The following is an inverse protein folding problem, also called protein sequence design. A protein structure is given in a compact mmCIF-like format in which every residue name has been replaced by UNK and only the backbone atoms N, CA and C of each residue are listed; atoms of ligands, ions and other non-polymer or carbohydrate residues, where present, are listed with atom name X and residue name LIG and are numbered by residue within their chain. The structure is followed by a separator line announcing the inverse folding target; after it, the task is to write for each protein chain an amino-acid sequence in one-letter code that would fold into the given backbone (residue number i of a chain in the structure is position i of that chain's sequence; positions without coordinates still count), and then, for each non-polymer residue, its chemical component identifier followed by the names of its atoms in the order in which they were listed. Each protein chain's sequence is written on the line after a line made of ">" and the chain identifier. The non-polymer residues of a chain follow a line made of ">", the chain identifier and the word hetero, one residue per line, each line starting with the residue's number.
data_IF_426505791530
#
_entry.id   IF_426505791530
#
_cell.length_a   1.000
_cell.length_b   1.000
_cell.length_c   1.000
_cell.angle_alpha   90.00
_cell.angle_beta   90.00
_cell.angle_gamma   90.00
#
_symmetry.space_group_name_H-M   'P 1'
#
loop_
_entity.id
_entity.type
_entity.pdbx_description
1 polymer ?
#
# COMPACT_ATOMS: atom_id res chain seq x y z
N UNK A 1 36.18 30.46 44.61
CA UNK A 1 36.11 31.69 44.08
C UNK A 1 35.29 31.42 43.13
N UNK A 2 33.52 31.28 42.74
CA UNK A 2 33.04 30.72 41.84
C UNK A 2 32.87 31.55 40.43
N UNK A 3 32.92 31.38 39.46
CA UNK A 3 32.53 31.56 37.76
C UNK A 3 30.73 31.36 37.95
N UNK A 4 30.23 32.61 37.52
CA UNK A 4 28.83 32.70 37.21
C UNK A 4 28.72 32.26 36.12
N UNK A 5 28.24 30.60 36.06
CA UNK A 5 27.75 30.56 34.98
C UNK A 5 26.35 30.88 34.27
N UNK A 6 26.53 31.80 33.49
CA UNK A 6 25.07 32.44 32.80
C UNK A 6 24.13 31.59 32.89
N UNK A 7 23.17 31.41 33.47
CA UNK A 7 22.55 30.26 33.42
C UNK A 7 21.27 30.58 32.61
N UNK A 8 21.62 30.90 30.91
CA UNK A 8 21.13 31.07 29.45
C UNK A 8 20.91 29.93 29.22
N UNK A 9 19.91 29.23 28.21
CA UNK A 9 19.39 28.20 27.55
C UNK A 9 19.63 28.87 26.07
N UNK A 10 20.31 28.21 25.20
CA UNK A 10 19.79 28.56 23.81
C UNK A 10 18.72 27.37 23.15
N UNK A 11 17.69 27.89 22.89
CA UNK A 11 16.28 27.43 22.20
C UNK A 11 15.73 27.79 21.50
N UNK A 12 15.30 26.80 20.38
CA UNK A 12 14.16 27.28 19.15
C UNK A 12 13.40 27.64 19.15
N UNK A 13 12.22 28.68 18.77
CA UNK A 13 11.23 29.00 19.16
C UNK A 13 10.21 29.01 17.75
N UNK A 14 9.29 28.50 17.76
CA UNK A 14 8.35 28.39 16.67
C UNK A 14 6.74 29.02 16.93
N UNK A 15 6.45 29.96 15.84
CA UNK A 15 5.26 30.65 16.00
C UNK A 15 4.49 30.53 14.61
N UNK A 16 3.85 29.69 13.91
CA UNK A 16 3.29 29.47 12.70
C UNK A 16 4.65 29.43 12.02
N UNK A 17 4.72 29.89 11.13
CA UNK A 17 5.67 29.82 10.33
C UNK A 17 6.96 30.48 10.59
N UNK A 18 7.01 31.48 11.34
CA UNK A 18 7.91 32.44 12.11
C UNK A 18 8.94 31.22 13.23
N UNK A 19 10.50 31.62 13.05
CA UNK A 19 11.07 30.46 13.65
C UNK A 19 12.98 31.62 14.48
N UNK A 20 12.52 31.60 15.42
CA UNK A 20 13.45 32.52 16.54
C UNK A 20 14.61 31.01 17.36
N UNK A 21 15.52 31.48 16.85
CA UNK A 21 17.10 30.75 17.63
C UNK A 21 17.56 31.84 19.27
N UNK A 22 17.01 31.61 20.43
CA UNK A 22 17.15 32.58 21.35
C UNK A 22 17.89 32.05 22.58
N UNK A 23 18.46 32.91 22.87
CA UNK A 23 19.18 32.49 24.36
C UNK A 23 18.24 32.97 25.51
N UNK A 24 17.38 31.95 26.18
CA UNK A 24 16.63 32.38 27.19
C UNK A 24 17.60 31.92 28.65
N UNK A 25 16.89 33.34 29.39
CA UNK A 25 17.32 32.57 31.13
C UNK A 25 16.49 31.87 31.18
N UNK A 26 17.58 30.07 31.61
CA UNK A 26 16.76 28.84 32.29
C UNK A 26 15.58 29.48 33.78
N UNK A 27 16.59 30.12 34.33
CA UNK A 27 16.02 30.39 35.91
C UNK A 27 14.99 31.14 36.25
N UNK A 28 14.25 31.90 34.80
CA UNK A 28 13.17 32.85 35.03
C UNK A 28 11.89 32.15 34.36
N UNK A 29 10.56 32.82 35.31
CA UNK A 29 9.81 32.07 34.73
C UNK A 29 9.35 32.32 32.97
N UNK A 30 8.34 31.18 33.09
CA UNK A 30 8.07 31.19 31.50
C UNK A 30 7.40 32.49 31.48
N UNK A 31 6.35 33.01 32.25
CA UNK A 31 5.24 33.52 31.78
C UNK A 31 6.19 35.02 31.44
N UNK A 32 7.01 35.34 31.84
CA UNK A 32 7.90 36.64 32.17
C UNK A 32 8.74 36.59 30.54
N UNK A 33 9.08 35.76 30.00
CA UNK A 33 9.60 35.26 28.57
C UNK A 33 8.36 34.97 27.80
N UNK A 34 7.43 35.50 27.95
CA UNK A 34 6.49 35.39 26.65
C UNK A 34 6.58 36.36 25.90
N UNK A 35 6.31 37.91 26.89
CA UNK A 35 6.57 39.03 25.92
C UNK A 35 7.44 39.58 24.95
N UNK A 36 8.76 38.90 25.76
CA UNK A 36 10.09 38.90 25.15
C UNK A 36 10.41 38.20 23.19
N UNK A 37 9.26 37.00 23.54
CA UNK A 37 9.24 35.82 23.20
C UNK A 37 8.60 36.37 22.03
N UNK A 38 7.52 37.07 21.91
CA UNK A 38 6.32 37.53 20.90
C UNK A 38 7.09 38.85 20.04
N UNK A 39 7.71 39.44 20.86
CA UNK A 39 8.97 40.72 19.86
C UNK A 39 9.58 39.70 19.26
N UNK A 40 10.02 39.14 19.87
CA UNK A 40 11.34 38.65 19.20
C UNK A 40 10.88 38.16 17.93
N UNK A 41 9.91 37.15 17.92
CA UNK A 41 8.85 36.29 17.01
C UNK A 41 8.24 37.26 15.50
N UNK A 42 8.30 38.85 16.19
CA UNK A 42 7.42 39.58 15.21
C UNK A 42 5.78 39.60 15.07
N UNK A 43 5.23 38.58 16.11
CA UNK A 43 3.87 38.12 15.87
C UNK A 43 3.00 39.56 16.69
N UNK A 44 2.54 39.87 15.05
CA UNK A 44 1.78 40.89 15.65
C UNK A 44 0.43 40.61 15.18
N UNK A 45 -0.68 41.05 15.65
CA UNK A 45 -2.19 40.53 15.43
C UNK A 45 -2.84 42.35 14.46
N UNK A 46 -3.66 41.49 13.65
CA UNK A 46 -4.44 42.91 12.78
C UNK A 46 -5.46 43.16 13.58
N UNK A 47 -6.13 42.40 14.83
CA UNK A 47 -7.05 42.99 15.76
C UNK A 47 -6.54 43.29 16.72
N UNK A 48 -6.86 44.34 17.29
CA UNK A 48 -6.20 44.50 18.79
C UNK A 48 -7.01 43.65 20.00
N UNK A 49 -7.14 42.17 20.03
CA UNK A 49 -8.18 41.10 21.09
C UNK A 49 -6.45 40.89 21.50
N UNK A 50 -7.00 40.76 23.01
CA UNK A 50 -5.94 40.19 23.94
C UNK A 50 -6.02 39.12 24.09
N UNK A 51 -5.09 38.24 23.25
CA UNK A 51 -4.50 36.90 23.21
C UNK A 51 -3.50 36.58 24.39
N UNK A 52 -4.09 35.57 24.66
CA UNK A 52 -3.29 34.89 25.73
C UNK A 52 -2.51 33.92 25.09
N UNK A 53 -1.02 33.95 25.36
CA UNK A 53 0.34 32.61 24.96
C UNK A 53 0.60 32.11 25.49
N UNK A 54 1.27 30.34 25.53
CA UNK A 54 1.05 29.10 25.80
C UNK A 54 2.97 29.00 25.16
N UNK A 55 3.30 28.50 25.82
CA UNK A 55 4.72 27.75 25.52
C UNK A 55 4.54 26.30 25.51
N UNK A 56 5.00 25.25 24.11
CA UNK A 56 5.09 24.55 24.85
C UNK A 56 5.89 23.20 24.13
N UNK A 57 6.27 22.32 24.32
CA UNK A 57 7.40 21.14 23.80
C UNK A 57 6.14 21.05 22.88
N UNK A 58 7.00 20.48 21.20
CA UNK A 58 6.71 19.87 20.43
C UNK A 58 5.83 18.72 20.71
N UNK A 59 4.49 18.61 21.02
CA UNK A 59 3.62 17.06 21.17
C UNK A 59 3.35 17.51 22.76
N UNK A 60 3.73 17.92 23.60
CA UNK A 60 3.60 17.71 24.72
C UNK A 60 2.69 18.90 24.96
N UNK A 61 2.11 18.74 26.25
CA UNK A 61 1.03 19.98 26.55
C UNK A 61 2.02 21.44 26.99
N UNK A 62 1.28 22.33 27.58
CA UNK A 62 1.89 23.84 28.07
C UNK A 62 2.64 23.52 29.08
N UNK A 63 4.00 24.33 28.84
CA UNK A 63 4.24 23.98 29.96
C UNK A 63 3.30 25.35 30.84
N UNK A 64 3.69 25.11 32.44
CA UNK A 64 3.15 25.64 33.33
C UNK A 64 4.07 27.45 33.48
N UNK A 65 3.06 28.41 33.26
CA UNK A 65 3.66 30.08 32.87
C UNK A 65 4.86 30.53 34.21
N UNK A 66 4.05 29.37 35.54
CA UNK A 66 4.51 29.95 36.96
C UNK A 66 6.44 29.47 37.15
N UNK A 67 6.25 28.14 36.33
CA UNK A 67 7.90 27.24 36.41
C UNK A 67 8.72 28.11 35.47
N UNK A 68 9.64 27.58 35.58
CA UNK A 68 11.47 28.07 34.74
C UNK A 68 11.49 26.93 33.87
N UNK A 69 12.53 27.46 32.94
CA UNK A 69 12.46 26.93 31.55
C UNK A 69 13.91 25.25 32.68
N UNK A 70 14.77 25.66 33.39
CA UNK A 70 15.00 24.83 34.14
C UNK A 70 14.68 23.39 35.00
N UNK A 71 13.31 23.97 35.48
CA UNK A 71 12.38 23.20 36.51
C UNK A 71 11.63 22.43 35.22
N UNK A 72 11.58 22.48 34.29
CA UNK A 72 10.84 21.69 33.19
C UNK A 72 11.83 21.05 32.54
N UNK A 73 12.94 20.96 33.03
CA UNK A 73 14.25 20.35 32.40
C UNK A 73 15.01 20.63 30.88
N UNK A 74 14.52 21.69 30.47
CA UNK A 74 14.53 22.70 29.21
C UNK A 74 16.07 23.29 29.42
N UNK A 75 17.14 22.24 28.27
CA UNK A 75 18.30 22.36 28.13
C UNK A 75 18.64 23.26 26.35
N UNK A 76 19.52 23.67 26.51
CA UNK A 76 20.39 24.02 25.07
C UNK A 76 20.04 23.01 23.80
N UNK A 77 19.91 23.46 22.94
CA UNK A 77 19.26 23.06 21.60
C UNK A 77 17.61 22.86 21.51
N UNK A 78 16.64 22.91 22.96
CA UNK A 78 15.90 22.77 23.43
C UNK A 78 14.19 23.55 21.62
N UNK A 79 13.33 22.57 21.27
CA UNK A 79 12.69 23.37 20.94
C UNK A 79 10.92 23.64 21.03
N UNK A 80 10.75 25.14 21.57
CA UNK A 80 9.68 25.41 21.83
C UNK A 80 8.41 25.82 20.90
N UNK A 81 7.54 25.63 20.96
CA UNK A 81 6.35 26.08 20.11
C UNK A 81 5.91 26.84 20.89
N UNK A 82 4.95 28.17 20.56
CA UNK A 82 4.26 29.63 21.35
C UNK A 82 3.19 28.79 19.98
N UNK A 83 2.10 29.03 20.95
CA UNK A 83 0.58 28.62 21.03
C UNK A 83 -0.26 29.52 21.40
N UNK A 84 -1.89 29.71 20.61
CA UNK A 84 -3.01 30.20 21.90
C UNK A 84 -3.48 29.26 22.28
N UNK A 85 -4.05 29.34 24.08
CA UNK A 85 -4.79 28.27 24.49
C UNK A 85 -6.30 27.89 23.60
N UNK A 86 -6.45 26.82 23.04
CA UNK A 86 -7.69 26.46 22.67
C UNK A 86 -8.35 27.12 23.64
N UNK A 87 -9.87 27.92 23.17
CA UNK A 87 -10.68 28.13 24.08
C UNK A 87 -11.37 26.93 24.13
N UNK A 88 -12.13 26.34 25.88
CA UNK A 88 -12.49 25.61 26.17
C UNK A 88 -14.03 25.64 25.59
N UNK A 89 -14.78 25.00 24.40
CA UNK A 89 -15.70 25.49 24.39
C UNK A 89 -16.94 24.62 25.50
N UNK A 90 -17.46 25.40 26.73
CA UNK A 90 -17.92 25.36 27.22
C UNK A 90 -18.92 23.74 27.08
N UNK A 91 -19.18 22.51 27.66
CA UNK A 91 -19.67 21.83 27.80
C UNK A 91 -21.13 21.76 27.41
N UNK A 92 -21.22 21.13 26.20
CA UNK A 92 -22.61 20.94 25.83
C UNK A 92 -23.41 20.52 27.21
N UNK A 93 -24.65 21.50 27.21
CA UNK A 93 -25.35 21.17 28.28
C UNK A 93 -26.41 20.24 27.68
N UNK A 94 -27.09 19.36 28.22
CA UNK A 94 -27.89 17.99 27.68
C UNK A 94 -29.33 17.84 28.63
N UNK A 95 -30.62 18.18 27.91
CA UNK A 95 -31.20 18.34 28.84
C UNK A 95 -32.22 17.13 29.46
N UNK A 96 -32.05 15.62 28.59
CA UNK A 96 -31.98 14.85 28.81
C UNK A 96 -30.71 13.56 29.87
N UNK A 97 -30.99 13.41 30.94
CA UNK A 97 -29.88 12.57 31.79
C UNK A 97 -29.50 11.47 31.01
N UNK A 98 -30.46 10.66 29.81
CA UNK A 98 -30.20 9.15 29.19
C UNK A 98 -29.13 9.80 27.87
N UNK A 99 -28.97 11.23 28.16
CA UNK A 99 -28.47 11.42 26.42
C UNK A 99 -26.94 12.34 26.83
N UNK A 100 -27.19 12.75 28.18
CA UNK A 100 -26.15 12.92 28.68
C UNK A 100 -25.30 11.67 29.07
N UNK A 101 -25.52 10.79 29.40
CA UNK A 101 -25.30 8.98 29.73
C UNK A 101 -24.59 8.86 28.62
N UNK A 102 -25.73 8.61 27.32
CA UNK A 102 -25.17 7.91 26.62
C UNK A 102 -24.12 8.91 25.83
N UNK A 103 -24.02 10.61 25.78
CA UNK A 103 -22.59 11.18 25.23
C UNK A 103 -21.49 11.11 26.31
N UNK A 104 -21.42 10.46 27.26
CA UNK A 104 -20.57 10.50 28.73
C UNK A 104 -19.78 9.29 28.19
N UNK A 105 -20.48 8.24 27.95
CA UNK A 105 -19.94 6.58 27.61
C UNK A 105 -19.64 6.98 26.46
N UNK A 106 -20.24 7.73 25.27
CA UNK A 106 -19.71 7.99 24.08
C UNK A 106 -18.54 8.92 23.62
N UNK A 107 -18.38 9.76 24.90
CA UNK A 107 -17.38 10.94 24.28
C UNK A 107 -15.85 10.70 24.15
N UNK A 108 -14.75 9.65 24.66
CA UNK A 108 -13.79 8.78 24.29
C UNK A 108 -14.01 8.34 22.44
N UNK A 109 -14.95 7.52 22.36
CA UNK A 109 -15.18 6.62 21.71
C UNK A 109 -16.10 6.78 20.22
N UNK A 110 -16.97 7.89 20.23
CA UNK A 110 -17.82 8.44 19.09
C UNK A 110 -16.41 9.72 18.33
N UNK A 111 -16.01 10.32 18.71
CA UNK A 111 -15.26 11.29 17.94
C UNK A 111 -14.41 10.39 17.02
N UNK A 112 -13.58 9.78 17.35
CA UNK A 112 -12.81 8.91 16.63
C UNK A 112 -13.71 7.50 16.21
N UNK A 113 -14.81 6.88 16.00
CA UNK A 113 -15.35 5.70 16.16
C UNK A 113 -16.68 5.99 15.34
N UNK A 114 -17.37 7.24 15.26
CA UNK A 114 -18.65 7.29 14.23
C UNK A 114 -18.17 7.29 13.18
N UNK A 115 -16.70 7.94 12.74
CA UNK A 115 -16.89 8.47 11.61
C UNK A 115 -15.39 7.09 10.90
N UNK A 116 -15.10 6.14 12.00
CA UNK A 116 -14.35 5.17 11.48
C UNK A 116 -15.00 4.15 11.03
N UNK A 117 -16.51 3.66 12.20
CA UNK A 117 -17.39 2.72 12.51
C UNK A 117 -17.95 2.79 10.45
N UNK A 118 -18.47 4.58 10.46
CA UNK A 118 -19.41 4.98 8.63
C UNK A 118 -18.00 4.31 7.17
N UNK A 119 -16.96 4.37 8.07
CA UNK A 119 -15.56 4.36 7.03
C UNK A 119 -15.68 2.76 7.01
N UNK A 120 -15.80 1.54 7.78
CA UNK A 120 -15.40 0.57 7.99
C UNK A 120 -16.86 -0.01 7.05
N UNK A 121 -18.04 0.33 7.33
CA UNK A 121 -18.70 0.08 6.35
C UNK A 121 -18.91 0.11 5.07
N UNK A 122 -18.27 1.37 5.43
CA UNK A 122 -18.52 1.79 3.60
C UNK A 122 -17.14 1.18 2.62
N UNK A 123 -16.37 0.99 4.10
CA UNK A 123 -15.19 0.48 2.81
C UNK A 123 -15.71 -1.33 2.53
N UNK A 124 -16.70 -1.99 3.68
CA UNK A 124 -17.06 -3.41 3.74
C UNK A 124 -17.72 -3.38 2.50
N UNK A 125 -18.81 -2.43 2.19
CA UNK A 125 -20.14 -2.27 1.51
C UNK A 125 -19.06 -2.21 -0.14
N UNK A 126 -18.19 -0.98 -0.52
CA UNK A 126 -17.26 -1.35 -1.14
C UNK A 126 -16.29 -2.42 -1.91
N UNK A 127 -16.36 -2.81 -0.56
CA UNK A 127 -15.37 -4.11 -1.07
C UNK A 127 -16.29 -5.31 -1.25
N UNK A 128 -17.51 -5.62 -0.43
CA UNK A 128 -18.26 -6.73 -1.19
C UNK A 128 -19.03 -5.97 -2.62
N UNK A 129 -19.26 -5.12 -2.96
CA UNK A 129 -19.28 -4.69 -4.53
C UNK A 129 -18.69 -5.09 -5.66
N UNK A 130 -17.15 -4.78 -4.72
CA UNK A 130 -15.77 -5.38 -5.86
C UNK A 130 -16.09 -6.76 -6.07
N UNK A 131 -15.88 -7.53 -4.94
CA UNK A 131 -15.76 -9.47 -4.80
C UNK A 131 -17.13 -9.47 -5.66
N UNK A 132 -18.61 -8.83 -5.52
CA UNK A 132 -19.24 -9.31 -6.26
C UNK A 132 -19.79 -8.92 -8.04
N UNK A 133 -18.75 -8.06 -8.65
CA UNK A 133 -18.84 -7.45 -9.70
C UNK A 133 -17.51 -8.75 -10.00
N UNK A 134 -16.29 -8.82 -9.61
CA UNK A 134 -15.43 -9.85 -9.84
C UNK A 134 -16.21 -11.30 -9.99
N UNK A 135 -17.12 -11.85 -9.38
CA UNK A 135 -17.72 -13.03 -8.74
C UNK A 135 -18.52 -13.41 -10.04
N UNK A 136 -19.40 -12.14 -10.56
CA UNK A 136 -20.42 -11.86 -11.44
C UNK A 136 -19.99 -11.99 -12.97
N UNK A 137 -18.44 -11.15 -12.98
CA UNK A 137 -17.40 -11.12 -14.33
C UNK A 137 -17.47 -12.50 -14.57
N UNK A 138 -16.98 -13.47 -13.56
CA UNK A 138 -16.03 -14.66 -13.97
C UNK A 138 -16.94 -15.87 -13.86
N UNK A 139 -18.47 -15.57 -13.46
CA UNK A 139 -19.59 -16.32 -14.01
C UNK A 139 -20.31 -16.15 -15.27
N UNK A 140 -19.82 -13.98 -15.90
CA UNK A 140 -20.18 -14.51 -17.25
C UNK A 140 -19.39 -14.90 -18.23
N UNK A 141 -18.25 -15.08 -17.95
CA UNK A 141 -16.78 -15.41 -18.63
C UNK A 141 -17.33 -17.37 -18.71
N UNK A 142 -17.44 -17.58 -17.78
CA UNK A 142 -18.04 -19.75 -17.98
C UNK A 142 -19.08 -19.57 -18.69
N UNK A 143 -19.73 -18.15 -18.22
CA UNK A 143 -21.48 -18.99 -19.19
C UNK A 143 -21.22 -18.50 -20.77
N UNK A 144 -20.39 -17.62 -21.06
CA UNK A 144 -19.96 -17.06 -22.50
C UNK A 144 -19.62 -18.56 -23.09
N UNK A 145 -18.36 -18.98 -22.66
CA UNK A 145 -17.68 -20.21 -22.89
C UNK A 145 -18.50 -21.56 -23.37
N UNK A 146 -19.54 -21.90 -22.14
CA UNK A 146 -20.38 -22.94 -21.45
C UNK A 146 -21.69 -23.14 -23.05
N UNK A 147 -22.25 -22.32 -23.15
CA UNK A 147 -23.66 -22.66 -23.89
C UNK A 147 -24.29 -21.19 -25.09
N UNK A 148 -23.05 -20.79 -25.42
CA UNK A 148 -22.81 -19.24 -26.53
C UNK A 148 -23.24 -19.82 -27.34
N UNK A 149 -24.39 -19.25 -28.25
CA UNK A 149 -24.41 -18.99 -29.62
C UNK A 149 -23.30 -18.41 -29.73
N UNK A 150 -22.88 -18.07 -31.59
CA UNK A 150 -21.65 -16.83 -31.96
C UNK A 150 -22.45 -15.41 -31.91
N UNK A 151 -23.47 -14.98 -32.04
CA UNK A 151 -24.30 -14.37 -32.35
C UNK A 151 -24.53 -13.29 -30.55
N UNK A 152 -24.42 -13.99 -29.83
CA UNK A 152 -24.25 -13.36 -28.23
C UNK A 152 -23.23 -12.68 -27.78
N UNK A 153 -22.21 -13.18 -28.11
CA UNK A 153 -20.87 -12.76 -27.90
C UNK A 153 -20.16 -11.20 -27.65
N UNK A 154 -20.57 -11.22 -28.94
CA UNK A 154 -20.16 -9.26 -29.53
C UNK A 154 -20.98 -8.32 -28.97
N UNK A 155 -22.20 -8.62 -28.35
CA UNK A 155 -23.65 -7.91 -27.86
C UNK A 155 -23.36 -7.81 -25.84
N UNK A 156 -22.87 -9.06 -25.81
CA UNK A 156 -22.42 -9.32 -24.23
C UNK A 156 -21.26 -8.45 -24.08
N UNK A 157 -19.89 -8.04 -24.85
CA UNK A 157 -19.17 -7.27 -24.56
C UNK A 157 -19.18 -5.62 -25.31
N UNK A 158 -20.22 -5.57 -25.99
CA UNK A 158 -20.64 -4.30 -26.18
C UNK A 158 -21.20 -3.42 -24.82
N UNK A 159 -21.80 -4.70 -23.89
CA UNK A 159 -22.63 -4.48 -23.13
C UNK A 159 -21.77 -4.21 -21.89
N UNK A 160 -21.06 -4.78 -21.95
CA UNK A 160 -19.85 -4.58 -20.47
C UNK A 160 -18.64 -3.48 -20.65
N UNK A 161 -18.72 -3.29 -22.11
CA UNK A 161 -17.52 -2.25 -22.32
C UNK A 161 -18.36 -0.99 -21.95
N UNK A 162 -20.15 -0.93 -22.23
CA UNK A 162 -20.54 0.35 -22.11
C UNK A 162 -20.96 0.50 -20.65
N UNK A 163 -20.78 -0.52 -19.78
CA UNK A 163 -21.03 -0.62 -18.06
C UNK A 163 -19.65 -0.32 -17.38
N UNK A 164 -18.51 -1.13 -18.16
CA UNK A 164 -17.06 0.45 -17.98
C UNK A 164 -17.31 1.57 -17.82
N UNK A 165 -17.41 1.50 -19.02
CA UNK A 165 -17.73 3.26 -19.25
C UNK A 165 -18.57 4.49 -18.66
N UNK A 166 -19.79 4.03 -18.24
CA UNK A 166 -21.20 4.40 -17.62
C UNK A 166 -20.15 4.50 -15.52
N UNK A 167 -19.81 2.66 -15.45
CA UNK A 167 -18.58 3.24 -13.94
C UNK A 167 -17.85 3.84 -13.98
N UNK A 168 -17.17 3.81 -14.92
CA UNK A 168 -15.87 5.02 -15.05
C UNK A 168 -16.70 6.78 -14.98
N UNK A 169 -17.67 7.04 -15.95
CA UNK A 169 -18.60 8.83 -15.28
C UNK A 169 -18.81 8.51 -14.08
N UNK A 170 -19.39 7.68 -13.67
CA UNK A 170 -20.69 7.54 -12.24
C UNK A 170 -18.87 7.90 -11.06
N UNK A 171 -18.09 7.21 -11.15
CA UNK A 171 -16.46 7.40 -10.65
C UNK A 171 -15.78 8.82 -10.25
N UNK A 172 -16.09 9.17 -11.74
CA UNK A 172 -15.49 10.94 -11.61
C UNK A 172 -16.27 11.53 -11.43
N UNK A 173 -17.71 11.27 -11.30
CA UNK A 173 -18.82 12.13 -10.97
C UNK A 173 -18.96 11.85 -9.70
N UNK A 174 -18.77 10.93 -8.86
CA UNK A 174 -18.66 10.74 -6.87
C UNK A 174 -17.75 11.31 -6.60
N UNK A 175 -16.15 11.58 -7.55
CA UNK A 175 -15.31 12.15 -7.38
C UNK A 175 -15.43 13.50 -7.56
N UNK A 176 -16.09 14.09 -7.98
CA UNK A 176 -15.88 15.58 -7.95
C UNK A 176 -16.96 16.22 -7.96
N UNK A 177 -18.27 15.71 -7.93
CA UNK A 177 -19.11 16.92 -6.98
C UNK A 177 -19.37 16.12 -5.58
N UNK A 178 -19.35 14.93 -5.62
CA UNK A 178 -19.40 14.69 -3.67
C UNK A 178 -18.35 14.13 -2.38
N UNK A 179 -17.10 14.96 -3.72
CA UNK A 179 -15.84 14.70 -2.70
C UNK A 179 -15.37 13.05 -1.94
N UNK A 180 -15.96 12.02 -2.56
CA UNK A 180 -16.32 10.91 -1.73
C UNK A 180 -14.83 9.73 -2.43
N UNK A 181 -13.70 9.69 -1.83
CA UNK A 181 -12.82 9.34 -2.12
C UNK A 181 -12.92 7.86 -2.49
N UNK A 182 -13.79 6.90 -1.52
CA UNK A 182 -13.87 5.57 -0.99
C UNK A 182 -15.04 5.26 -2.39
N UNK A 183 -15.87 5.96 -2.72
CA UNK A 183 -17.15 5.14 -3.42
C UNK A 183 -16.40 5.58 -5.14
N UNK A 184 -15.10 6.70 -5.32
CA UNK A 184 -14.82 6.81 -6.57
C UNK A 184 -13.82 5.75 -7.05
N UNK A 185 -13.30 5.29 -6.09
CA UNK A 185 -11.86 4.09 -6.10
C UNK A 185 -12.62 3.09 -5.86
N UNK A 186 -13.90 2.69 -5.56
CA UNK A 186 -14.67 1.49 -5.96
C UNK A 186 -15.24 1.39 -7.41
N UNK A 187 -16.10 2.38 -7.63
CA UNK A 187 -16.34 2.56 -9.31
C UNK A 187 -15.58 2.44 -10.02
N UNK A 188 -14.16 3.23 -9.87
CA UNK A 188 -13.00 3.25 -10.30
C UNK A 188 -12.54 1.28 -11.01
N UNK A 189 -12.64 0.43 -9.30
CA UNK A 189 -12.05 -0.41 -9.97
C UNK A 189 -13.32 -1.61 -10.50
N UNK A 190 -14.35 -1.00 -9.93
CA UNK A 190 -15.47 -1.57 -11.04
C UNK A 190 -15.56 -1.60 -11.96
N UNK A 191 -14.73 0.07 -12.91
CA UNK A 191 -15.08 -0.26 -14.30
C UNK A 191 -13.71 -1.04 -14.65
N UNK A 192 -12.86 -1.01 -13.94
CA UNK A 192 -11.79 -1.87 -14.83
C UNK A 192 -12.19 -3.48 -14.49
N UNK A 193 -12.58 -3.84 -13.85
CA UNK A 193 -12.91 -5.52 -13.87
C UNK A 193 -14.40 -5.82 -14.90
N UNK A 194 -14.89 -4.19 -15.01
CA UNK A 194 -15.64 -4.90 -16.35
C UNK A 194 -15.08 -4.89 -17.41
N UNK A 195 -14.14 -3.55 -17.76
CA UNK A 195 -13.12 -3.18 -18.84
C UNK A 195 -12.35 -5.17 -19.40
N UNK A 196 -12.07 -5.04 -17.96
CA UNK A 196 -11.19 -6.88 -18.30
C UNK A 196 -12.37 -7.88 -18.70
N UNK A 197 -13.35 -7.73 -18.12
CA UNK A 197 -14.14 -9.12 -19.01
C UNK A 197 -14.54 -8.79 -20.43
N UNK A 198 -14.71 -7.43 -20.46
CA UNK A 198 -15.36 -6.76 -21.83
C UNK A 198 -13.97 -7.37 -22.89
N UNK A 199 -12.82 -7.08 -22.20
CA UNK A 199 -11.57 -7.07 -22.88
C UNK A 199 -11.47 -8.79 -23.15
N UNK A 200 -11.55 -9.68 -22.38
CA UNK A 200 -11.55 -10.76 -22.50
C UNK A 200 -12.46 -11.72 -23.45
N UNK A 201 -13.97 -11.10 -23.97
CA UNK A 201 -15.20 -11.53 -24.64
C UNK A 201 -15.11 -11.15 -25.83
N UNK A 202 -14.60 -9.94 -25.99
CA UNK A 202 -13.98 -9.29 -27.30
C UNK A 202 -13.48 -9.99 -28.24
N UNK A 203 -12.56 -10.97 -27.63
CA UNK A 203 -11.71 -11.83 -28.95
C UNK A 203 -12.35 -13.08 -29.23
N UNK A 204 -12.97 -13.03 -30.55
CA UNK A 204 -13.40 -14.82 -31.27
C UNK A 204 -12.45 -15.72 -30.97
N UNK A 205 -12.71 -17.16 -30.48
CA UNK A 205 -12.67 -18.41 -30.32
C UNK A 205 -12.49 -18.67 -28.71
N UNK A 206 -11.91 -19.74 -28.71
CA UNK A 206 -11.69 -20.15 -26.98
C UNK A 206 -10.63 -19.70 -26.51
N UNK A 207 -10.79 -20.24 -24.96
CA UNK A 207 -10.10 -19.21 -24.10
C UNK A 207 -8.83 -19.42 -24.29
N UNK A 208 -7.81 -18.36 -24.62
CA UNK A 208 -6.59 -18.28 -25.09
C UNK A 208 -5.67 -16.90 -24.33
N UNK A 209 -4.21 -17.57 -24.42
CA UNK A 209 -3.80 -16.27 -24.05
C UNK A 209 -3.41 -14.80 -24.58
N UNK A 210 -4.41 -14.89 -25.82
CA UNK A 210 -4.73 -13.52 -26.85
C UNK A 210 -5.94 -12.89 -25.68
N UNK A 211 -7.23 -13.90 -25.31
CA UNK A 211 -8.08 -13.03 -24.60
C UNK A 211 -7.79 -12.43 -23.14
N UNK A 212 -6.56 -13.30 -22.28
CA UNK A 212 -5.82 -12.13 -21.46
C UNK A 212 -5.33 -11.29 -22.02
N UNK A 213 -4.12 -11.51 -23.36
CA UNK A 213 -3.31 -9.65 -23.63
C UNK A 213 -4.81 -8.81 -23.34
N UNK A 214 -5.73 -9.07 -24.29
CA UNK A 214 -6.99 -7.65 -24.35
C UNK A 214 -7.61 -7.28 -23.16
N UNK A 215 -7.80 -8.26 -22.21
CA UNK A 215 -8.24 -8.11 -20.95
C UNK A 215 -7.49 -7.34 -20.12
N UNK A 216 -6.28 -7.94 -19.90
CA UNK A 216 -5.08 -6.84 -19.28
C UNK A 216 -4.84 -5.19 -20.10
N UNK A 217 -4.75 -5.61 -21.33
CA UNK A 217 -4.64 -3.89 -22.11
C UNK A 217 -5.66 -3.04 -21.68
N UNK A 218 -7.20 -3.74 -21.80
CA UNK A 218 -8.09 -2.86 -21.26
C UNK A 218 -8.34 -2.04 -20.11
N UNK A 219 -7.87 -3.04 -18.59
CA UNK A 219 -7.86 -3.09 -17.35
C UNK A 219 -6.82 -1.94 -17.19
N UNK A 220 -5.40 -2.19 -17.98
CA UNK A 220 -4.33 -1.17 -18.10
C UNK A 220 -4.33 0.06 -18.43
N UNK A 221 -5.43 0.03 -19.56
CA UNK A 221 -6.30 1.78 -19.77
C UNK A 221 -7.13 2.07 -19.10
N UNK A 222 -8.26 1.28 -19.12
CA UNK A 222 -9.17 2.00 -17.93
C UNK A 222 -8.18 2.39 -16.76
N UNK A 223 -7.75 1.67 -15.79
CA UNK A 223 -6.94 1.98 -14.29
C UNK A 223 -6.19 3.70 -14.99
N UNK A 224 -5.62 3.73 -16.38
CA UNK A 224 -5.01 5.17 -16.46
C UNK A 224 -5.91 6.02 -16.63
N UNK A 225 -7.14 6.02 -17.01
CA UNK A 225 -8.11 6.67 -17.37
C UNK A 225 -8.90 7.01 -15.99
N UNK A 226 -8.94 6.36 -15.38
CA UNK A 226 -9.56 6.17 -13.77
C UNK A 226 -8.66 7.20 -13.12
N UNK A 227 -7.35 6.82 -12.68
CA UNK A 227 -6.27 8.11 -12.60
C UNK A 227 -6.28 9.30 -12.85
N UNK A 228 -6.71 9.74 -14.31
CA UNK A 228 -6.47 11.24 -15.31
C UNK A 228 -8.05 11.99 -14.75
N UNK A 229 -9.27 11.48 -15.01
CA UNK A 229 -10.01 11.78 -14.84
C UNK A 229 -10.55 11.71 -12.80
N UNK A 230 -10.41 10.75 -12.31
CA UNK A 230 -10.74 10.87 -10.42
C UNK A 230 -9.87 11.65 -9.85
N UNK A 231 -8.80 11.64 -10.19
CA UNK A 231 -7.71 12.57 -9.15
C UNK A 231 -7.53 11.86 -7.64
N UNK A 232 -8.64 10.62 -7.77
CA UNK A 232 -8.08 10.39 -6.48
C UNK A 232 -7.73 8.67 -6.29
N UNK A 233 -7.20 8.05 -5.45
CA UNK A 233 -6.73 6.97 -5.43
C UNK A 233 -5.45 6.21 -5.93
N UNK A 234 -4.75 7.78 -6.30
CA UNK A 234 -3.60 7.06 -7.47
C UNK A 234 -3.12 5.98 -6.88
N UNK A 235 -2.58 5.92 -5.93
CA UNK A 235 -1.86 4.87 -5.31
C UNK A 235 -2.47 3.31 -5.80
N UNK A 236 -3.66 3.31 -5.56
CA UNK A 236 -4.39 1.82 -5.59
C UNK A 236 -4.44 1.66 -7.15
N UNK A 237 -4.78 2.86 -8.13
CA UNK A 237 -5.25 2.58 -9.68
C UNK A 237 -3.83 2.67 -10.12
N UNK A 238 -2.69 3.09 -9.99
CA UNK A 238 -1.12 3.11 -10.19
C UNK A 238 -0.68 1.51 -9.71
N UNK A 239 -1.32 1.29 -9.12
CA UNK A 239 -0.83 -0.43 -8.30
C UNK A 239 -1.53 -1.62 -9.79
N UNK A 240 -2.75 -1.07 -9.87
CA UNK A 240 -3.95 -1.52 -10.52
C UNK A 240 -3.00 -1.64 -12.22
N UNK A 241 -2.96 -0.84 -12.17
CA UNK A 241 -2.48 -0.26 -13.19
C UNK A 241 -0.90 -0.97 -13.91
N UNK A 242 -0.16 -0.69 -13.24
CA UNK A 242 1.02 -1.63 -13.12
C UNK A 242 0.93 -2.92 -13.05
N UNK A 243 0.20 -4.24 -12.49
CA UNK A 243 -0.24 -5.42 -12.25
C UNK A 243 -1.00 -5.86 -13.34
N UNK A 244 -1.81 -4.68 -14.02
CA UNK A 244 -2.58 -5.23 -15.65
C UNK A 244 -1.40 -5.41 -16.66
N UNK A 245 -0.14 -4.28 -16.50
CA UNK A 245 0.88 -3.98 -17.48
C UNK A 245 1.55 -5.40 -17.15
N UNK A 246 1.95 -5.51 -16.10
CA UNK A 246 2.53 -6.64 -16.11
C UNK A 246 2.09 -8.50 -16.88
N UNK A 247 0.98 -8.62 -16.60
CA UNK A 247 -0.05 -9.52 -16.57
C UNK A 247 -0.14 -9.56 -18.48
N UNK A 248 -0.07 -8.21 -18.79
CA UNK A 248 -0.48 -8.52 -20.72
C UNK A 248 0.92 -8.47 -21.15
N UNK A 249 1.98 -8.33 -20.13
CA UNK A 249 3.60 -8.39 -20.45
C UNK A 249 3.63 -9.54 -20.73
N UNK A 250 3.08 -10.37 -20.00
CA UNK A 250 3.38 -12.15 -19.78
C UNK A 250 2.59 -12.48 -20.84
N UNK A 251 1.11 -12.23 -20.82
CA UNK A 251 0.60 -12.63 -21.91
C UNK A 251 1.15 -12.43 -23.73
N UNK A 252 1.58 -11.02 -23.56
CA UNK A 252 2.33 -10.58 -25.14
C UNK A 252 3.03 -11.89 -25.29
N UNK A 253 4.31 -12.36 -24.27
CA UNK A 253 5.19 -13.41 -24.59
C UNK A 253 4.74 -14.92 -24.54
N UNK A 254 3.56 -15.10 -23.83
CA UNK A 254 2.93 -16.26 -24.32
C UNK A 254 2.18 -16.60 -25.61
N UNK A 255 1.82 -14.84 -26.03
CA UNK A 255 1.22 -15.70 -27.34
C UNK A 255 2.58 -15.39 -28.88
N UNK A 256 3.37 -15.05 -28.56
CA UNK A 256 4.65 -15.05 -29.02
C UNK A 256 5.07 -16.43 -29.25
N UNK A 257 5.37 -17.17 -28.05
CA UNK A 257 6.50 -17.94 -27.37
C UNK A 257 5.67 -19.06 -28.17
N UNK A 258 4.41 -19.54 -28.20
CA UNK A 258 3.17 -20.50 -27.37
C UNK A 258 3.71 -21.32 -26.50
N UNK A 259 4.34 -20.70 -25.44
CA UNK A 259 5.26 -21.09 -24.30
C UNK A 259 3.56 -21.77 -23.76
N UNK A 260 3.70 -23.30 -22.94
CA UNK A 260 2.75 -23.48 -21.57
C UNK A 260 2.83 -22.78 -20.61
N UNK A 261 1.61 -22.19 -19.72
CA UNK A 261 0.98 -21.39 -19.60
C UNK A 261 1.95 -21.02 -17.68
N UNK A 262 2.29 -22.39 -17.24
CA UNK A 262 3.05 -22.49 -15.88
C UNK A 262 4.51 -21.61 -16.32
N UNK A 263 4.70 -22.17 -17.46
CA UNK A 263 6.60 -21.52 -17.95
C UNK A 263 6.24 -19.74 -17.54
N UNK A 264 5.32 -19.39 -18.39
CA UNK A 264 5.03 -17.78 -18.59
C UNK A 264 5.17 -17.66 -17.37
N UNK A 265 4.05 -18.44 -16.52
CA UNK A 265 3.76 -17.78 -14.78
C UNK A 265 4.64 -17.74 -13.92
N UNK A 266 5.53 -18.57 -14.06
CA UNK A 266 6.93 -18.57 -13.09
C UNK A 266 8.00 -17.81 -13.52
N UNK A 267 8.20 -17.46 -14.98
CA UNK A 267 8.86 -16.75 -15.56
C UNK A 267 8.54 -15.21 -15.01
N UNK A 268 7.51 -14.59 -15.44
CA UNK A 268 6.57 -13.53 -15.02
C UNK A 268 6.43 -13.29 -13.21
N UNK A 269 6.11 -14.08 -12.62
CA UNK A 269 6.74 -13.84 -11.01
C UNK A 269 7.71 -14.08 -10.33
N UNK A 270 8.51 -14.86 -10.84
CA UNK A 270 10.37 -14.48 -10.35
C UNK A 270 10.17 -12.65 -11.11
N UNK A 271 10.05 -12.75 -12.15
CA UNK A 271 10.40 -11.03 -13.19
C UNK A 271 9.88 -9.53 -11.89
N UNK A 272 8.18 -10.28 -11.92
CA UNK A 272 7.69 -9.25 -10.97
C UNK A 272 8.65 -8.69 -9.51
N UNK A 273 9.04 -10.08 -8.85
CA UNK A 273 9.64 -10.09 -7.69
C UNK A 273 11.37 -9.55 -8.17
N UNK A 274 12.05 -9.90 -9.37
CA UNK A 274 12.97 -9.08 -9.46
C UNK A 274 12.89 -7.77 -9.39
N UNK A 275 11.90 -7.52 -10.12
CA UNK A 275 11.49 -6.01 -10.10
C UNK A 275 10.98 -5.13 -8.91
N UNK A 276 10.65 -6.04 -7.84
CA UNK A 276 10.64 -5.47 -6.43
C UNK A 276 11.38 -5.30 -5.50
N UNK A 277 12.89 -5.54 -5.95
CA UNK A 277 13.75 -5.16 -5.38
C UNK A 277 14.51 -4.02 -6.08
N UNK A 278 14.50 -3.67 -7.56
CA UNK A 278 14.64 -2.88 -8.12
C UNK A 278 13.14 -1.75 -7.57
N UNK A 279 12.42 -1.31 -7.20
CA UNK A 279 10.96 -0.37 -7.43
C UNK A 279 12.01 0.29 -5.76
N UNK A 280 12.67 0.33 -5.33
CA UNK A 280 13.31 1.75 -4.50
C UNK A 280 13.68 2.80 -5.44
N UNK A 281 14.70 1.83 -6.82
CA UNK A 281 15.36 2.94 -7.78
C UNK A 281 14.54 3.22 -8.95
N UNK A 282 13.25 2.51 -9.05
CA UNK A 282 12.99 3.21 -9.79
C UNK A 282 11.68 4.21 -9.89
N UNK A 283 11.02 4.11 -8.32
CA UNK A 283 10.89 4.91 -7.42
C UNK A 283 10.70 6.78 -7.15
N UNK A 284 12.17 6.27 -7.07
CA UNK A 284 13.60 7.57 -6.79
C UNK A 284 13.41 8.20 -8.58
N UNK A 285 13.85 7.44 -9.10
CA UNK A 285 13.85 8.02 -10.79
C UNK A 285 12.66 8.47 -11.39
N UNK A 286 11.25 7.98 -11.03
CA UNK A 286 9.64 8.27 -11.58
C UNK A 286 9.82 9.07 -10.63
N UNK A 287 10.09 9.65 -9.47
CA UNK A 287 9.65 10.91 -8.70
C UNK A 287 11.12 12.20 -9.55
N UNK A 288 11.53 11.39 -9.96
CA UNK A 288 12.44 12.89 -10.80
C UNK A 288 13.68 13.50 -9.23
N UNK A 289 13.73 12.37 -8.45
CA UNK A 289 14.99 12.35 -7.11
C UNK A 289 16.01 11.67 -7.78
N UNK A 290 16.07 11.71 -9.03
CA UNK A 290 17.86 10.79 -9.18
C UNK A 290 18.66 11.89 -9.29
N UNK A 291 20.08 11.74 -8.94
CA UNK A 291 21.00 12.56 -8.48
C UNK A 291 20.93 13.12 -9.98
N UNK A 292 21.13 14.51 -10.29
CA UNK A 292 21.52 14.40 -11.03
C UNK A 292 23.06 15.08 -11.66
N UNK A 293 23.82 14.42 -12.23
CA UNK A 293 25.42 14.45 -12.34
C UNK A 293 25.74 16.01 -12.65
N UNK A 294 25.67 16.89 -11.97
CA UNK A 294 26.17 18.48 -12.39
C UNK A 294 27.09 18.15 -13.97
N UNK A 295 26.51 18.33 -14.98
CA UNK A 295 27.49 18.78 -16.11
C UNK A 295 27.86 20.27 -15.58
N UNK A 296 28.91 20.19 -15.47
CA UNK A 296 29.65 21.59 -15.34
C UNK A 296 28.62 23.09 -16.27
N UNK A 297 27.66 23.68 -16.08
CA UNK A 297 27.51 25.33 -15.96
C UNK A 297 26.35 25.47 -15.05
N UNK A 298 27.34 27.13 -14.75
CA UNK A 298 26.41 27.89 -14.05
C UNK A 298 25.05 27.38 -13.86
N UNK A 299 24.63 27.25 -12.83
CA UNK A 299 22.69 27.50 -12.18
C UNK A 299 22.72 28.16 -10.85
N UNK A 300 22.72 29.60 -10.97
CA UNK A 300 21.86 30.13 -9.72
C UNK A 300 20.96 29.47 -8.71
N UNK A 301 21.48 29.65 -7.22
CA UNK A 301 20.22 28.71 -6.34
C UNK A 301 19.59 29.22 -6.73
N UNK A 302 18.15 28.57 -6.62
CA UNK A 302 16.80 28.82 -7.21
C UNK A 302 16.56 28.33 -6.23
N UNK A 303 15.29 28.18 -5.94
CA UNK A 303 14.30 27.73 -4.55
C UNK A 303 14.61 26.02 -4.68
N UNK A 304 15.29 25.75 -3.87
CA UNK A 304 15.40 24.28 -3.35
C UNK A 304 14.27 23.43 -2.79
N UNK A 305 14.29 23.88 -1.66
CA UNK A 305 13.73 23.17 -0.20
C UNK A 305 12.26 22.94 -0.05
N UNK A 306 11.74 23.91 -1.10
CA UNK A 306 10.09 23.52 -0.87
C UNK A 306 9.80 22.62 -1.75
N UNK A 307 10.65 21.79 -2.56
CA UNK A 307 10.31 21.00 -3.66
C UNK A 307 10.59 19.52 -3.79
N UNK A 308 11.39 19.29 -2.50
CA UNK A 308 12.17 18.24 -2.24
C UNK A 308 10.90 17.03 -1.15
N UNK A 309 9.88 18.35 0.31
CA UNK A 309 9.15 17.11 0.71
C UNK A 309 8.05 17.26 -0.19
N UNK A 310 7.81 17.93 -1.18
CA UNK A 310 6.47 17.13 -2.81
C UNK A 310 6.96 16.24 -3.63
N UNK A 311 8.51 15.87 -3.82
CA UNK A 311 8.66 14.60 -4.83
C UNK A 311 9.27 13.48 -3.73
N UNK A 312 9.49 13.87 -2.70
CA UNK A 312 9.72 12.86 -1.28
C UNK A 312 8.18 11.77 -1.16
N UNK A 313 7.17 12.66 -1.18
CA UNK A 313 5.69 12.11 -0.99
C UNK A 313 5.41 11.51 -2.65
N UNK A 314 6.02 12.07 -3.58
CA UNK A 314 5.37 11.49 -4.51
C UNK A 314 6.38 10.43 -4.93
N UNK A 315 7.27 9.91 -4.58
CA UNK A 315 8.06 9.13 -4.61
C UNK A 315 8.20 7.78 -3.50
N UNK A 316 7.10 8.19 -2.62
CA UNK A 316 6.31 7.52 -1.67
C UNK A 316 5.50 6.53 -2.01
N UNK A 317 4.20 7.46 -2.69
CA UNK A 317 3.26 7.05 -3.29
C UNK A 317 3.79 6.05 -4.91
N UNK A 318 4.80 6.22 -5.71
CA UNK A 318 5.25 5.56 -6.61
C UNK A 318 5.70 4.62 -6.03
N UNK A 319 6.34 3.60 -5.03
CA UNK A 319 6.75 3.01 -4.31
C UNK A 319 5.91 1.87 -3.79
N UNK A 320 5.01 2.82 -3.15
CA UNK A 320 3.58 1.91 -2.43
C UNK A 320 2.84 1.14 -3.78
N UNK A 321 2.65 1.93 -4.78
CA UNK A 321 1.88 1.39 -6.18
C UNK A 321 2.77 0.40 -6.55
N UNK A 322 4.03 0.08 -6.95
CA UNK A 322 4.96 -0.43 -7.83
C UNK A 322 4.96 -1.39 -6.70
N UNK A 323 4.87 -1.75 -5.46
CA UNK A 323 5.10 -3.14 -4.44
C UNK A 323 3.85 -3.52 -4.44
N UNK A 324 2.85 -2.93 -4.28
CA UNK A 324 1.68 -3.64 -4.37
C UNK A 324 1.34 -4.41 -6.28
N UNK A 325 1.77 -3.46 -7.04
CA UNK A 325 1.26 -3.91 -8.35
C UNK A 325 2.08 -5.44 -8.53
N UNK A 326 3.33 -5.23 -8.36
CA UNK A 326 4.06 -6.08 -8.16
C UNK A 326 4.12 -7.92 -7.12
N UNK A 327 3.87 -6.94 -5.82
CA UNK A 327 3.53 -8.43 -5.40
C UNK A 327 2.11 -8.82 -5.67
N UNK A 328 1.12 -7.99 -6.66
CA UNK A 328 -0.03 -8.77 -6.86
C UNK A 328 0.25 -9.91 -8.15
N UNK A 329 0.99 -8.95 -9.07
CA UNK A 329 1.44 -9.87 -9.97
C UNK A 329 2.39 -11.50 -9.80
N UNK A 330 3.36 -11.04 -8.72
CA UNK A 330 3.78 -12.31 -8.41
C UNK A 330 3.16 -13.26 -7.76
N UNK A 331 2.25 -12.52 -6.48
CA UNK A 331 1.04 -13.80 -6.18
C UNK A 331 0.03 -14.63 -6.91
N UNK A 332 -0.14 -13.62 -7.75
CA UNK A 332 -1.41 -14.41 -9.42
C UNK A 332 -0.44 -15.23 -10.07
N UNK A 333 1.09 -14.97 -10.55
CA UNK A 333 2.03 -15.88 -10.85
C UNK A 333 1.98 -17.00 -10.57
N UNK A 334 2.18 -17.00 -9.44
CA UNK A 334 2.92 -18.45 -8.38
C UNK A 334 1.83 -19.12 -8.18
N UNK A 335 -0.19 -18.57 -8.18
CA UNK A 335 -1.07 -19.01 -8.13
C UNK A 335 -1.12 -19.81 -9.32
N UNK A 336 -0.86 -19.25 -10.24
CA UNK A 336 -0.77 -20.21 -11.55
C UNK A 336 0.03 -20.81 -12.10
N UNK A 337 0.86 -20.76 -11.30
CA UNK A 337 2.05 -21.58 -12.16
C UNK A 337 1.57 -23.19 -11.10
N UNK A 338 1.16 -23.26 -9.83
CA UNK A 338 0.65 -23.72 -9.13
C UNK A 338 -0.45 -24.90 -10.19
N UNK A 339 -1.70 -23.79 -10.46
CA UNK A 339 -3.05 -24.39 -10.56
C UNK A 339 -2.95 -25.24 -11.89
N UNK A 340 -1.53 -24.38 -13.31
CA UNK A 340 -1.41 -25.31 -14.19
C UNK A 340 -0.33 -26.31 -14.86
N UNK A 341 0.26 -26.26 -13.33
CA UNK A 341 1.57 -27.08 -13.00
C UNK A 341 1.72 -28.24 -12.53
N UNK A 342 0.82 -28.55 -11.66
CA UNK A 342 -0.04 -29.44 -11.03
C UNK A 342 0.20 -31.27 -11.72
N UNK A 343 0.83 -32.08 -11.29
CA UNK A 343 0.90 -32.15 -9.93
C UNK A 343 2.76 -32.61 -9.62
N UNK A 344 3.11 -31.60 -10.95
CA UNK A 344 4.39 -31.38 -10.19
C UNK A 344 5.26 -30.76 -9.37
N UNK A 345 6.15 -31.43 -9.05
CA UNK A 345 6.93 -31.11 -7.37
C UNK A 345 7.51 -29.63 -7.07
N UNK A 346 8.23 -29.01 -8.71
CA UNK A 346 8.70 -27.89 -8.93
C UNK A 346 7.76 -26.86 -8.55
N UNK A 347 6.26 -27.39 -9.30
CA UNK A 347 5.51 -26.03 -9.49
C UNK A 347 4.96 -25.47 -7.69
N UNK A 348 4.91 -27.07 -7.47
CA UNK A 348 4.49 -26.98 -6.02
C UNK A 348 4.98 -26.35 -4.48
N UNK A 349 6.23 -26.48 -5.06
CA UNK A 349 7.94 -25.98 -4.26
C UNK A 349 7.97 -24.51 -4.22
N UNK A 350 7.86 -24.12 -5.81
CA UNK A 350 7.53 -22.58 -6.25
C UNK A 350 6.74 -21.90 -5.65
N UNK A 351 5.25 -22.35 -5.42
CA UNK A 351 4.28 -22.07 -4.66
C UNK A 351 4.76 -21.86 -2.86
N UNK A 352 5.44 -22.94 -3.02
CA UNK A 352 5.46 -22.89 -1.06
C UNK A 352 6.74 -21.98 -0.86
N UNK A 353 7.39 -21.72 -1.26
CA UNK A 353 8.45 -20.85 -1.93
C UNK A 353 7.96 -19.65 -1.78
N UNK A 354 7.30 -19.17 -2.55
CA UNK A 354 6.62 -18.15 -3.22
C UNK A 354 6.13 -17.41 -1.88
N UNK A 355 4.72 -18.40 -1.49
CA UNK A 355 4.21 -18.00 -0.30
C UNK A 355 4.98 -17.41 0.92
N UNK A 356 6.21 -18.41 1.05
CA UNK A 356 6.62 -18.10 2.42
C UNK A 356 7.50 -16.44 2.33
N UNK A 357 8.05 -16.73 1.26
CA UNK A 357 8.41 -15.34 1.33
C UNK A 357 7.68 -14.06 1.19
N UNK A 358 6.59 -14.24 0.84
CA UNK A 358 5.48 -13.01 1.00
C UNK A 358 5.19 -12.81 2.24
N UNK A 359 4.57 -14.08 3.23
CA UNK A 359 4.73 -14.15 4.56
C UNK A 359 6.20 -13.78 5.42
N UNK A 360 7.38 -14.46 5.01
CA UNK A 360 7.89 -12.90 5.63
C UNK A 360 8.05 -11.58 5.71
N UNK A 361 7.84 -10.81 4.17
CA UNK A 361 7.97 -9.63 3.71
C UNK A 361 6.60 -9.37 4.65
N UNK A 362 5.81 -9.79 4.78
CA UNK A 362 4.68 -9.20 5.45
C UNK A 362 5.32 -8.70 7.18
N UNK A 363 6.45 -9.58 7.52
CA UNK A 363 6.82 -9.59 8.76
C UNK A 363 7.98 -7.85 9.27
N UNK A 364 8.90 -8.33 8.07
CA UNK A 364 9.57 -7.00 7.90
C UNK A 364 9.51 -5.52 7.75
N UNK A 365 8.43 -5.41 7.01
CA UNK A 365 7.49 -3.99 6.51
C UNK A 365 6.92 -3.12 7.69
N UNK A 366 6.96 -2.33 8.08
CA UNK A 366 6.11 -0.93 8.68
C UNK A 366 6.00 -0.22 7.55
N UNK A 367 5.12 -1.03 6.64
CA UNK A 367 4.88 0.44 5.67
C UNK A 367 3.02 -0.54 4.68
N UNK A 368 2.80 0.31 3.58
CA UNK A 368 2.03 0.50 3.09
C UNK A 368 1.62 -0.98 2.15
N UNK A 369 2.49 -1.46 1.84
CA UNK A 369 2.70 -3.15 1.21
C UNK A 369 2.43 -4.25 1.81
N UNK A 370 2.14 -4.35 3.65
CA UNK A 370 2.07 -5.48 4.53
C UNK A 370 0.69 -5.96 3.76
N UNK A 371 0.03 -5.24 3.46
CA UNK A 371 -1.50 -6.01 3.61
C UNK A 371 -1.83 -6.97 2.00
N UNK A 372 -0.59 -6.05 1.13
CA UNK A 372 -0.71 -7.12 -0.57
C UNK A 372 0.37 -8.47 -0.13
N UNK A 373 1.00 -8.20 0.62
CA UNK A 373 1.90 -9.34 0.92
C UNK A 373 1.44 -10.22 1.74
N UNK A 374 0.17 -10.22 2.62
CA UNK A 374 -0.49 -10.72 3.44
C UNK A 374 -1.47 -11.57 2.25
N UNK A 375 -2.13 -11.18 2.19
CA UNK A 375 -3.17 -11.71 0.63
C UNK A 375 -2.42 -12.60 -0.16
N UNK A 376 -1.62 -12.05 -1.02
CA UNK A 376 -0.87 -12.66 -1.78
C UNK A 376 -0.14 -13.68 -1.33
N UNK A 377 0.47 -13.77 0.11
CA UNK A 377 1.01 -14.66 0.84
C UNK A 377 0.08 -16.07 1.09
N UNK A 378 -1.17 -15.52 1.25
CA UNK A 378 -2.44 -16.25 2.06
C UNK A 378 -2.78 -17.05 0.39
N UNK A 379 -3.08 -16.19 -0.16
CA UNK A 379 -3.78 -17.09 -1.60
C UNK A 379 -2.60 -17.92 -2.14
N UNK A 380 -1.52 -17.98 -2.12
CA UNK A 380 -0.48 -18.80 -2.84
C UNK A 380 -0.42 -19.94 -2.00
N UNK A 381 -0.43 -19.98 -0.40
CA UNK A 381 -0.54 -20.88 0.35
C UNK A 381 -1.93 -21.87 0.35
N UNK A 382 -2.84 -21.32 -0.13
CA UNK A 382 -4.12 -21.93 0.11
C UNK A 382 -4.55 -22.56 -1.30
N UNK A 383 -3.70 -22.08 -2.06
CA UNK A 383 -3.95 -22.37 -3.80
C UNK A 383 -3.01 -23.53 -3.73
N UNK A 384 -2.08 -23.67 -3.09
CA UNK A 384 -0.58 -24.85 -2.91
C UNK A 384 -1.56 -26.07 -2.19
N UNK A 385 -1.89 -25.73 -0.95
CA UNK A 385 -2.52 -26.54 -0.24
C UNK A 385 -3.60 -27.05 -0.67
N UNK A 386 -4.68 -26.26 -1.25
CA UNK A 386 -5.84 -27.09 -2.04
C UNK A 386 -5.32 -27.75 -3.18
N UNK A 387 -4.94 -27.42 -4.17
CA UNK A 387 -3.88 -28.52 -5.10
C UNK A 387 -3.70 -29.73 -4.49
N UNK A 388 -2.74 -29.64 -3.91
CA UNK A 388 -2.03 -30.82 -3.19
C UNK A 388 -3.27 -31.80 -2.57
N UNK A 389 -4.09 -31.54 -2.00
CA UNK A 389 -4.99 -32.13 -1.42
C UNK A 389 -6.00 -33.04 -2.00
N UNK A 390 -6.36 -32.03 -3.66
CA UNK A 390 -7.05 -31.99 -4.67
C UNK A 390 -6.87 -33.22 -5.65
N UNK A 391 -5.04 -33.13 -5.67
CA UNK A 391 -4.28 -33.66 -6.65
C UNK A 391 -3.57 -35.53 -5.95
N UNK A 392 -3.49 -35.02 -4.95
CA UNK A 392 -2.77 -35.67 -4.27
C UNK A 392 -3.83 -37.02 -3.72
N UNK A 393 -4.12 -38.55 -3.83
CA UNK A 393 -4.71 -38.96 -2.91
C UNK A 393 -3.68 -39.36 -1.35
N UNK A 394 -3.99 -38.65 -0.18
CA UNK A 394 -3.75 -38.90 0.92
C UNK A 394 -4.74 -39.18 1.72
N UNK A 395 -4.24 -40.21 2.38
CA UNK A 395 -4.81 -40.97 3.40
C UNK A 395 -5.46 -39.71 4.30
N UNK A 396 -6.58 -39.46 5.03
CA UNK A 396 -7.39 -38.32 6.06
C UNK A 396 -6.50 -38.32 7.15
N UNK A 397 -5.85 -39.18 7.78
CA UNK A 397 -5.14 -38.61 8.90
C UNK A 397 -4.25 -37.78 8.46
N UNK A 398 -3.43 -37.81 7.44
CA UNK A 398 -2.27 -37.10 7.01
C UNK A 398 -2.83 -36.12 6.83
N UNK A 399 -3.73 -35.44 5.92
CA UNK A 399 -4.38 -34.25 5.65
C UNK A 399 -4.52 -33.97 6.34
N UNK A 400 -5.57 -34.26 7.73
CA UNK A 400 -5.68 -32.79 9.22
C UNK A 400 -4.29 -32.66 9.82
N UNK A 401 -3.55 -33.66 9.81
CA UNK A 401 -2.27 -33.20 9.95
C UNK A 401 -1.69 -32.12 8.96
N UNK A 402 -1.70 -32.30 7.50
CA UNK A 402 -1.15 -31.32 7.09
C UNK A 402 -2.10 -29.92 7.08
N UNK A 403 -3.61 -30.08 6.63
CA UNK A 403 -4.35 -28.79 7.65
C UNK A 403 -3.69 -28.12 8.71
N UNK A 404 -3.60 -28.71 9.80
CA UNK A 404 -3.63 -28.40 11.31
C UNK A 404 -1.87 -27.84 11.19
N UNK A 405 -1.31 -28.19 10.48
CA UNK A 405 0.51 -27.70 10.14
C UNK A 405 0.44 -26.29 9.63
N UNK A 406 -0.34 -26.86 8.37
CA UNK A 406 -0.31 -25.11 7.69
C UNK A 406 -0.94 -23.74 8.27
N UNK A 407 -2.43 -24.60 8.95
CA UNK A 407 -2.88 -23.85 9.76
C UNK A 407 -1.73 -22.67 10.72
N UNK A 408 -1.08 -23.64 11.82
CA UNK A 408 -0.47 -23.48 12.84
C UNK A 408 0.55 -22.98 12.21
N UNK A 409 1.42 -23.06 11.04
CA UNK A 409 2.45 -21.81 10.23
C UNK A 409 1.84 -20.69 9.64
N UNK A 410 0.89 -20.84 9.67
CA UNK A 410 0.02 -19.18 8.90
C UNK A 410 -0.10 -18.28 10.69
N UNK A 411 -0.54 -19.17 11.29
CA UNK A 411 -0.98 -18.54 12.81
C UNK A 411 0.40 -18.19 13.41
N UNK A 412 0.98 -18.68 13.81
CA UNK A 412 2.62 -18.81 14.36
C UNK A 412 3.42 -17.59 13.21
N UNK A 413 3.17 -17.57 12.14
CA UNK A 413 3.87 -16.46 10.97
C UNK A 413 2.97 -14.96 11.20
N UNK A 414 1.86 -14.99 11.70
CA UNK A 414 1.32 -13.46 12.16
C UNK A 414 1.10 -13.50 13.35
N UNK A 415 1.29 -14.36 14.22
CA UNK A 415 1.02 -13.91 15.74
C UNK A 415 2.22 -13.92 16.64
N UNK A 416 3.28 -14.83 16.24
CA UNK A 416 4.73 -14.82 16.85
C UNK A 416 5.91 -13.39 16.54
N UNK A 417 5.98 -12.73 17.69
CA UNK A 417 6.96 -11.50 17.75
C UNK A 417 8.13 -11.88 18.02
N UNK A 418 8.99 -12.57 17.09
CA UNK A 418 10.52 -12.95 17.68
C UNK A 418 11.11 -11.99 18.73
N UNK A 419 11.35 -11.87 19.82
CA UNK A 419 11.80 -11.07 21.25
C UNK A 419 13.19 -11.40 20.97
N UNK A 420 13.34 -12.59 20.24
CA UNK A 420 15.23 -12.92 20.29
C UNK A 420 15.80 -12.45 19.12
N UNK A 421 17.40 -11.78 19.09
CA UNK A 421 17.66 -11.53 18.17
C UNK A 421 18.57 -12.59 17.08
N UNK A 422 18.51 -13.96 17.23
CA UNK A 422 18.71 -14.99 16.72
C UNK A 422 17.87 -15.11 15.63
N UNK A 423 16.07 -15.31 16.47
CA UNK A 423 14.66 -15.47 16.01
C UNK A 423 14.97 -14.90 14.71
N UNK A 424 15.51 -13.26 14.79
CA UNK A 424 15.39 -12.27 13.34
C UNK A 424 16.66 -13.08 12.67
N UNK A 425 17.84 -12.91 12.74
CA UNK A 425 18.69 -13.48 11.89
C UNK A 425 18.16 -14.76 11.00
N UNK A 426 17.50 -15.83 11.82
CA UNK A 426 17.58 -16.97 11.03
C UNK A 426 16.38 -16.91 10.13
N UNK A 427 15.24 -15.87 10.22
CA UNK A 427 14.53 -15.19 9.57
C UNK A 427 14.70 -14.37 7.78
N UNK A 428 15.74 -13.77 8.60
CA UNK A 428 16.68 -12.56 7.34
C UNK A 428 17.23 -13.86 6.43
N UNK A 429 17.99 -15.24 6.97
CA UNK A 429 18.33 -16.45 5.99
C UNK A 429 17.94 -17.11 5.53
N UNK A 430 16.35 -17.45 5.80
CA UNK A 430 15.60 -17.79 5.38
C UNK A 430 14.98 -17.36 3.95
N UNK A 431 14.71 -15.57 4.35
CA UNK A 431 14.61 -14.94 3.38
C UNK A 431 15.11 -15.03 2.00
N UNK A 432 16.78 -14.54 2.47
CA UNK A 432 17.74 -14.58 1.14
C UNK A 432 17.66 -15.78 0.33
N UNK A 433 17.73 -17.21 1.34
CA UNK A 433 17.69 -18.22 0.87
C UNK A 433 16.54 -18.67 -0.39
N UNK A 434 15.27 -18.18 0.42
CA UNK A 434 13.83 -18.31 -0.66
C UNK A 434 13.99 -17.50 -2.33
N UNK A 435 14.67 -16.25 -2.33
CA UNK A 435 14.86 -15.06 -3.15
C UNK A 435 15.96 -16.24 -4.51
N UNK A 436 17.68 -16.83 -3.63
CA UNK A 436 18.01 -17.66 -4.12
C UNK A 436 17.61 -18.55 -5.06
N UNK A 437 16.48 -19.27 -4.52
CA UNK A 437 15.59 -20.93 -4.82
C UNK A 437 15.13 -20.42 -5.96
N UNK A 438 14.20 -19.10 -5.95
CA UNK A 438 12.89 -19.20 -7.03
C UNK A 438 13.41 -18.67 -8.55
N UNK A 439 15.12 -18.80 -8.45
CA UNK A 439 15.82 -18.37 -10.19
C UNK A 439 16.09 -19.58 -10.45
N UNK A 440 16.41 -20.66 -9.86
CA UNK A 440 16.71 -22.21 -10.17
C UNK A 440 15.57 -22.67 -10.29
N UNK A 441 14.42 -22.75 -9.45
CA UNK A 441 12.67 -23.30 -9.63
C UNK A 441 12.56 -23.28 -10.67
N UNK A 442 12.42 -21.44 -10.83
CA UNK A 442 11.65 -21.30 -12.13
C UNK A 442 12.69 -21.89 -13.48
N UNK A 443 13.67 -21.81 -13.64
CA UNK A 443 14.43 -22.52 -14.55
C UNK A 443 14.40 -24.37 -14.67
N UNK A 444 13.91 -24.73 -13.48
CA UNK A 444 13.27 -26.04 -13.66
C UNK A 444 11.91 -26.26 -14.39
N UNK A 445 11.06 -25.35 -13.95
CA UNK A 445 10.07 -25.49 -14.61
C UNK A 445 9.83 -25.31 -15.90
N UNK A 446 10.63 -24.66 -16.52
CA UNK A 446 10.97 -24.34 -17.82
C UNK A 446 11.51 -25.65 -18.74
N UNK A 447 11.94 -26.14 -17.88
CA UNK A 447 12.63 -27.57 -18.55
C UNK A 447 14.16 -26.90 -19.01
N UNK A 448 14.90 -25.91 -18.41
CA UNK A 448 15.66 -25.63 -18.87
C UNK A 448 16.93 -26.85 -18.93
N UNK A 449 16.59 -26.94 -17.43
CA UNK A 449 18.14 -28.09 -16.93
C UNK A 449 17.75 -30.03 -17.66
N UNK A 450 16.67 -30.11 -18.50
CA UNK A 450 16.19 -31.05 -19.17
C UNK A 450 16.84 -31.11 -20.52
N UNK A 451 16.52 -29.88 -21.07
CA UNK A 451 17.23 -29.62 -22.24
C UNK A 451 18.55 -29.52 -22.17
N UNK A 452 18.93 -28.79 -21.60
CA UNK A 452 20.75 -28.87 -20.83
C UNK A 452 21.43 -30.37 -21.06
N UNK A 453 20.80 -31.70 -19.99
CA UNK A 453 21.05 -32.39 -20.00
C UNK A 453 20.64 -33.38 -21.04
N UNK A 454 19.80 -33.30 -22.38
CA UNK A 454 19.24 -33.83 -23.38
C UNK A 454 20.55 -33.31 -24.12
N UNK A 455 21.41 -32.29 -24.59
CA UNK A 455 22.89 -32.02 -24.87
C UNK A 455 23.44 -32.82 -24.33
N UNK A 456 23.96 -33.47 -23.55
CA UNK A 456 24.86 -34.28 -22.85
C UNK A 456 25.19 -35.80 -23.25
N UNK A 457 24.47 -36.05 -24.12
CA UNK A 457 24.33 -37.39 -25.10
C UNK A 457 25.19 -37.35 -26.05
N UNK A 458 26.29 -37.53 -26.52
CA UNK A 458 27.05 -37.81 -27.38
C UNK A 458 28.43 -38.93 -26.92
#
# INVERSE_FOLDING_TARGET
>A
MAASDTGLCRVRVHWGTAVADLALPAGVPVAVLIPSLIDALGVSHADQEAVRYQVSIPGASALDPSTTLAQNRIGDGAVLVLSTPSVPLPAPRYVDIAREVAATLEGPARLRGGAATRRVTRLCGATAAVVLTAVGGLALVRNTFSDSHPRDEGMTGAALGSAALVALGLAAVAHRAYRDPIAGLALSVIAIVFAAVAGFVMVPGGPSVSNVLLAAAAAAVTAVLAMRLSGCGVVALTAAACFAAAVAAAALVGAITAAPVHVIASASAVLSLGLLGAAPRMSIALAGLSPRFATTDFAVPGPSDSRVPAQAIRADRWLVSLRAGLSSSAGVGAALTVLAGAPRLSCMAFGTVTAALFLLRCRSGAGAGLLSFAIGGTLIAATTFGVTVLRMQMPGPLLAAATALAAAAMYLGFAATPSSPVALRCVEVLEWLAWSALVPLACWISGLYSAVRGLNLT
#
